data_IF_734384260834
#
_entry.id   IF_734384260834
#
_cell.length_a   1.000
_cell.length_b   1.000
_cell.length_c   1.000
_cell.angle_alpha   90.00
_cell.angle_beta   90.00
_cell.angle_gamma   90.00
#
_symmetry.space_group_name_H-M   'P 1'
#
loop_
_entity.id
_entity.type
_entity.pdbx_description
1 polymer ?
#
# COMPACT_ATOMS: atom_id res chain seq x y z
N UNK A 1 -56.93 67.06 -22.90
CA UNK A 1 -58.06 66.07 -23.75
C UNK A 1 -56.41 65.59 -24.88
N UNK A 2 -55.75 64.38 -24.35
CA UNK A 2 -55.27 63.21 -25.05
C UNK A 2 -55.53 63.08 -25.50
N UNK A 3 -55.58 62.93 -27.13
CA UNK A 3 -55.94 61.82 -28.29
C UNK A 3 -55.94 60.35 -28.10
N UNK A 4 -57.16 59.67 -27.90
CA UNK A 4 -57.06 58.04 -28.00
C UNK A 4 -56.27 57.65 -29.02
N UNK A 5 -55.89 58.32 -29.97
CA UNK A 5 -55.14 57.52 -30.94
C UNK A 5 -53.63 57.15 -30.49
N UNK A 6 -53.08 57.93 -29.52
CA UNK A 6 -51.93 57.87 -29.09
C UNK A 6 -51.69 56.75 -28.08
N UNK A 7 -53.10 56.15 -26.99
CA UNK A 7 -52.80 55.07 -26.52
C UNK A 7 -52.63 53.79 -27.06
N UNK A 8 -53.69 54.06 -28.05
CA UNK A 8 -53.51 52.28 -28.94
C UNK A 8 -52.09 51.87 -29.65
N UNK A 9 -50.65 53.07 -30.30
CA UNK A 9 -50.03 52.93 -30.49
C UNK A 9 -49.00 52.59 -29.40
N UNK A 10 -49.14 53.19 -28.62
CA UNK A 10 -47.86 52.60 -27.33
C UNK A 10 -48.02 51.28 -27.00
N UNK A 11 -50.03 50.66 -26.37
CA UNK A 11 -49.79 49.24 -26.34
C UNK A 11 -49.27 48.43 -26.92
N UNK A 12 -49.96 48.44 -28.26
CA UNK A 12 -49.02 47.87 -29.68
C UNK A 12 -47.50 47.49 -29.39
N UNK A 13 -46.80 48.97 -29.46
CA UNK A 13 -45.22 48.86 -29.20
C UNK A 13 -44.78 47.71 -28.11
N UNK A 14 -45.87 47.77 -27.28
CA UNK A 14 -45.85 47.26 -25.51
C UNK A 14 -46.15 45.63 -26.09
N UNK A 15 -46.92 45.19 -26.22
CA UNK A 15 -47.32 43.82 -26.62
C UNK A 15 -46.13 43.15 -27.43
N UNK A 16 -45.58 43.84 -28.74
CA UNK A 16 -44.81 43.47 -29.49
C UNK A 16 -43.48 43.00 -29.08
N UNK A 17 -43.03 44.07 -27.88
CA UNK A 17 -41.71 43.90 -27.71
C UNK A 17 -41.52 42.51 -26.53
N UNK A 18 -42.85 42.46 -25.78
CA UNK A 18 -43.34 41.26 -24.64
C UNK A 18 -42.71 40.26 -25.40
N UNK A 19 -43.57 39.99 -26.53
CA UNK A 19 -43.90 38.93 -27.51
C UNK A 19 -42.33 38.28 -28.04
N UNK A 20 -41.80 39.22 -28.72
CA UNK A 20 -39.96 38.68 -28.52
C UNK A 20 -39.29 38.75 -27.79
N UNK A 21 -39.40 39.46 -26.91
CA UNK A 21 -38.76 38.89 -24.81
C UNK A 21 -38.82 37.46 -25.24
N UNK A 22 -39.98 36.84 -24.97
CA UNK A 22 -40.73 35.36 -24.44
C UNK A 22 -40.01 34.50 -25.81
N UNK A 23 -39.79 35.30 -27.20
CA UNK A 23 -39.42 34.59 -27.89
C UNK A 23 -37.48 34.03 -27.55
N UNK A 24 -37.29 35.33 -27.25
CA UNK A 24 -36.03 34.85 -27.04
C UNK A 24 -35.63 34.17 -25.65
N UNK A 25 -36.34 34.32 -24.82
CA UNK A 25 -36.22 33.49 -23.62
C UNK A 25 -36.45 31.78 -23.59
N UNK A 26 -37.33 31.67 -24.65
CA UNK A 26 -37.84 30.56 -24.65
C UNK A 26 -36.17 29.61 -25.86
N UNK A 27 -35.84 30.67 -26.86
CA UNK A 27 -34.22 30.23 -27.37
C UNK A 27 -33.21 30.03 -26.55
N UNK A 28 -33.00 31.04 -25.74
CA UNK A 28 -32.63 31.00 -24.76
C UNK A 28 -32.17 29.37 -23.75
N UNK A 29 -33.52 29.39 -23.42
CA UNK A 29 -33.72 27.87 -22.85
C UNK A 29 -33.35 26.79 -23.52
N UNK A 30 -34.20 26.89 -25.01
CA UNK A 30 -33.27 25.64 -26.28
C UNK A 30 -32.32 25.40 -25.72
N UNK A 31 -31.34 26.55 -26.46
CA UNK A 31 -29.63 26.22 -26.25
C UNK A 31 -29.49 25.91 -25.22
N UNK A 32 -29.60 26.10 -23.73
CA UNK A 32 -29.11 25.28 -22.67
C UNK A 32 -29.96 23.53 -22.54
N UNK A 33 -30.38 23.19 -23.27
CA UNK A 33 -31.08 21.98 -22.90
C UNK A 33 -30.58 21.01 -24.23
N UNK A 34 -29.51 21.88 -25.11
CA UNK A 34 -28.58 21.21 -26.38
C UNK A 34 -27.28 20.20 -25.82
N UNK A 35 -27.12 21.04 -24.59
CA UNK A 35 -25.88 20.73 -24.63
C UNK A 35 -25.71 19.24 -23.59
N UNK A 36 -26.66 18.82 -23.44
CA UNK A 36 -26.45 16.85 -22.86
C UNK A 36 -26.84 15.99 -23.77
N UNK A 37 -25.79 15.80 -24.77
CA UNK A 37 -25.61 14.86 -25.36
C UNK A 37 -24.62 14.35 -24.30
N UNK A 38 -24.95 12.89 -23.94
CA UNK A 38 -23.94 11.85 -23.30
C UNK A 38 -23.77 11.36 -24.84
N UNK A 39 -22.26 11.53 -24.99
CA UNK A 39 -21.25 10.64 -25.87
C UNK A 39 -21.60 9.51 -24.86
N UNK A 40 -21.46 8.35 -25.35
CA UNK A 40 -21.43 7.02 -25.09
C UNK A 40 -20.33 6.67 -25.58
N UNK A 41 -19.20 7.31 -25.14
CA UNK A 41 -17.71 7.19 -25.74
C UNK A 41 -17.08 6.51 -23.82
N UNK A 42 -17.39 5.40 -23.86
CA UNK A 42 -17.35 4.83 -22.47
C UNK A 42 -15.40 5.23 -22.58
N UNK A 43 -15.24 6.22 -21.95
CA UNK A 43 -13.83 6.90 -21.30
C UNK A 43 -13.67 6.04 -20.49
N UNK A 44 -13.18 5.13 -19.85
CA UNK A 44 -12.95 4.60 -18.73
C UNK A 44 -12.22 5.68 -17.91
N UNK A 45 -13.37 6.75 -17.01
CA UNK A 45 -12.98 7.56 -15.97
C UNK A 45 -12.09 7.08 -14.61
N UNK A 46 -11.07 7.16 -14.34
CA UNK A 46 -10.19 6.71 -13.48
C UNK A 46 -11.28 6.79 -12.66
N UNK A 47 -11.65 6.04 -11.32
CA UNK A 47 -12.31 6.49 -10.30
C UNK A 47 -11.27 7.63 -9.17
N UNK A 48 -12.63 8.42 -8.82
CA UNK A 48 -11.79 9.35 -7.94
C UNK A 48 -11.38 8.62 -6.56
N UNK A 49 -10.26 8.88 -6.79
CA UNK A 49 -9.27 8.23 -5.40
C UNK A 49 -9.37 9.48 -4.28
N UNK A 50 -10.04 9.11 -3.27
CA UNK A 50 -9.75 9.74 -1.96
C UNK A 50 -8.70 9.20 -0.87
N UNK A 51 -7.38 10.29 -0.76
CA UNK A 51 -6.96 9.89 -0.32
C UNK A 51 -6.91 10.45 1.37
N UNK A 52 -7.17 9.59 2.50
CA UNK A 52 -7.10 9.91 3.82
C UNK A 52 -6.16 9.52 4.85
N UNK A 53 -5.86 10.02 6.31
CA UNK A 53 -4.83 9.61 6.80
C UNK A 53 -5.51 9.05 8.62
N UNK A 54 -5.93 8.46 8.88
CA UNK A 54 -6.54 8.35 9.96
C UNK A 54 -5.56 7.27 11.29
N UNK A 55 -5.76 6.79 12.44
CA UNK A 55 -5.54 6.49 13.37
C UNK A 55 -6.88 5.08 13.29
N UNK A 56 -6.46 3.78 12.73
CA UNK A 56 -7.32 2.85 13.13
C UNK A 56 -6.95 1.99 14.42
N UNK A 57 -8.06 1.50 15.12
CA UNK A 57 -7.79 0.88 16.34
C UNK A 57 -8.48 -0.77 15.99
N UNK A 58 -7.52 -1.87 16.51
CA UNK A 58 -7.34 -3.50 16.49
C UNK A 58 -7.35 -4.16 17.43
N UNK A 59 -8.47 -4.73 18.27
CA UNK A 59 -7.82 -5.39 19.78
C UNK A 59 -7.04 -4.59 20.89
N UNK A 60 -7.71 -2.94 21.04
CA UNK A 60 -7.20 -2.36 21.51
C UNK A 60 -5.37 -1.73 21.19
N UNK A 61 -4.89 -2.57 20.18
CA UNK A 61 -3.98 -1.98 18.86
C UNK A 61 -4.11 -0.53 18.32
N UNK A 62 -3.52 0.54 18.38
CA UNK A 62 -3.61 1.90 17.90
C UNK A 62 -3.06 1.85 16.47
N UNK A 63 -2.64 2.41 15.53
CA UNK A 63 -2.05 2.40 14.40
C UNK A 63 -2.41 3.28 12.90
N UNK A 64 -1.68 4.20 12.86
CA UNK A 64 -1.72 5.22 11.44
C UNK A 64 -1.72 4.39 10.27
N UNK A 65 -3.15 4.95 9.30
CA UNK A 65 -2.66 4.29 8.31
C UNK A 65 -3.01 5.55 7.09
N UNK A 66 -2.46 5.27 6.24
CA UNK A 66 -3.03 6.15 4.75
C UNK A 66 -3.70 5.09 3.80
N UNK A 67 -4.71 5.77 3.60
CA UNK A 67 -5.72 5.12 2.68
C UNK A 67 -6.29 5.59 1.53
N UNK A 68 -6.00 5.37 0.35
CA UNK A 68 -5.91 5.25 -0.91
C UNK A 68 -7.37 4.87 -1.37
N UNK A 69 -8.89 5.16 -0.99
CA UNK A 69 -9.67 4.13 -1.32
C UNK A 69 -10.68 5.02 -2.83
N UNK A 70 -10.76 4.16 -3.84
CA UNK A 70 -11.81 4.35 -4.83
C UNK A 70 -13.19 4.67 -4.69
N UNK A 71 -13.31 5.50 -6.13
CA UNK A 71 -14.83 5.40 -6.06
C UNK A 71 -15.67 4.41 -5.94
N UNK A 72 -15.44 3.31 -5.95
CA UNK A 72 -16.07 1.63 -5.93
C UNK A 72 -17.09 1.26 -4.21
N UNK A 73 -17.90 0.40 -4.30
CA UNK A 73 -18.40 0.01 -3.31
C UNK A 73 -17.80 -1.29 -2.97
N UNK A 74 -17.26 -2.05 -3.66
CA UNK A 74 -16.70 -3.04 -3.92
C UNK A 74 -15.16 -3.00 -4.51
N UNK A 75 -13.91 -4.03 -3.47
CA UNK A 75 -12.64 -2.71 -3.76
C UNK A 75 -11.83 -4.37 -3.76
N UNK A 76 -10.80 -4.91 -3.92
CA UNK A 76 -9.70 -5.38 -3.72
C UNK A 76 -8.56 -4.26 -2.79
N UNK A 77 -7.97 -4.83 -2.14
CA UNK A 77 -7.27 -3.93 -0.70
C UNK A 77 -5.76 -4.64 -0.74
N UNK A 78 -5.01 -3.76 -1.23
CA UNK A 78 -3.07 -4.07 -1.08
C UNK A 78 -2.56 -3.04 0.57
N UNK A 79 -2.41 -3.66 1.49
CA UNK A 79 -1.97 -3.05 1.97
C UNK A 79 -0.61 -3.36 2.07
N UNK A 80 0.12 -2.06 2.43
CA UNK A 80 1.57 -1.57 1.95
C UNK A 80 2.49 -1.73 3.47
N UNK A 81 3.65 -2.14 3.67
CA UNK A 81 4.39 -1.68 4.87
C UNK A 81 5.88 -1.14 4.29
N UNK A 82 6.37 -0.18 4.85
CA UNK A 82 7.52 0.72 4.72
C UNK A 82 8.30 -0.14 4.96
N UNK A 83 10.20 0.13 4.77
CA UNK A 83 11.22 -0.02 4.68
C UNK A 83 11.67 0.69 6.32
N UNK A 84 12.90 0.36 7.02
CA UNK A 84 13.42 1.06 8.30
C UNK A 84 13.43 2.53 7.87
N UNK A 85 12.68 3.10 9.13
CA UNK A 85 13.31 4.64 8.81
C UNK A 85 13.97 4.83 10.51
N UNK A 86 14.62 5.84 10.56
CA UNK A 86 15.39 6.31 11.51
C UNK A 86 14.66 6.82 12.38
N UNK A 87 13.71 7.32 11.94
CA UNK A 87 13.27 8.13 13.30
C UNK A 87 11.07 8.47 12.99
N UNK A 88 10.45 8.28 14.29
CA UNK A 88 9.19 7.88 14.42
C UNK A 88 8.44 9.05 13.26
N UNK A 89 9.30 10.49 13.30
CA UNK A 89 8.76 11.71 13.33
C UNK A 89 8.45 11.57 11.26
N UNK A 90 8.96 10.94 10.95
CA UNK A 90 9.19 10.40 9.19
C UNK A 90 8.24 9.40 8.80
N UNK A 91 7.62 8.23 9.85
CA UNK A 91 6.64 7.61 9.78
C UNK A 91 5.65 7.10 8.41
N UNK A 92 5.04 8.47 8.80
CA UNK A 92 3.48 8.95 7.91
C UNK A 92 4.29 9.39 6.76
N UNK A 93 5.34 10.24 6.55
CA UNK A 93 5.90 10.51 5.14
C UNK A 93 6.35 9.17 4.28
N UNK A 94 6.94 8.34 4.99
CA UNK A 94 7.67 6.91 4.48
C UNK A 94 6.21 6.24 3.90
N UNK A 95 5.62 6.29 4.91
CA UNK A 95 4.48 4.99 4.89
C UNK A 95 3.64 6.25 3.06
N UNK A 96 3.44 7.05 3.46
CA UNK A 96 2.70 7.52 2.00
C UNK A 96 3.93 7.61 0.72
N UNK A 97 4.99 7.57 0.83
CA UNK A 97 5.77 7.00 -0.13
C UNK A 97 6.23 5.74 -0.80
N UNK A 98 5.61 5.07 0.39
CA UNK A 98 5.29 3.51 0.16
C UNK A 98 4.42 3.30 -0.87
N UNK A 99 3.35 3.78 0.07
CA UNK A 99 1.79 3.46 -1.03
C UNK A 99 2.23 3.83 -1.96
N UNK A 100 2.99 4.98 -2.60
CA UNK A 100 2.75 5.54 -3.87
C UNK A 100 3.87 4.57 -4.99
N UNK A 101 5.01 4.12 -4.39
CA UNK A 101 6.06 3.31 -4.94
C UNK A 101 5.24 2.50 -5.45
N UNK A 102 4.51 1.70 -4.52
CA UNK A 102 3.54 0.06 -5.03
C UNK A 102 2.55 0.51 -5.88
N UNK A 103 1.85 1.89 -6.10
CA UNK A 103 0.48 2.68 -6.20
C UNK A 103 1.09 2.45 -8.24
N UNK A 104 2.37 3.02 -8.27
CA UNK A 104 3.29 3.57 -9.42
C UNK A 104 3.45 2.61 -10.42
N UNK A 105 3.42 1.61 -9.45
CA UNK A 105 3.97 0.08 -10.33
C UNK A 105 2.90 -0.59 -10.68
N UNK A 106 1.71 -0.79 -9.87
CA UNK A 106 0.81 -1.72 -10.33
C UNK A 106 -0.20 -1.32 -11.32
N UNK A 107 -1.04 -1.94 -12.58
CA UNK A 107 -1.32 -1.57 -13.49
C UNK A 107 -3.00 -1.84 -12.86
N UNK A 108 -3.32 -1.79 -11.94
CA UNK A 108 -4.85 -1.70 -11.98
C UNK A 108 -5.11 0.02 -10.88
N UNK A 109 -6.45 0.28 -10.84
CA UNK A 109 -6.68 1.77 -10.39
C UNK A 109 -7.75 1.39 -9.29
N UNK A 110 -8.41 0.21 -9.63
CA UNK A 110 -9.68 0.12 -9.03
C UNK A 110 -9.41 -0.98 -7.74
N UNK A 111 -8.09 -0.87 -6.90
CA UNK A 111 -7.68 -1.18 -5.64
C UNK A 111 -8.18 -0.20 -4.78
N UNK A 112 -7.70 -0.45 -3.50
CA UNK A 112 -8.03 0.17 -2.37
C UNK A 112 -5.89 0.21 -1.60
N UNK A 113 -5.59 1.12 -1.46
CA UNK A 113 -4.31 1.19 -0.90
C UNK A 113 -4.84 1.41 0.54
N UNK A 114 -3.98 0.44 1.53
CA UNK A 114 -3.97 1.24 3.43
C UNK A 114 -2.25 0.81 3.42
N UNK A 115 -1.91 1.83 3.36
CA UNK A 115 0.05 2.21 3.83
C UNK A 115 -0.33 1.98 5.26
N UNK A 116 0.42 1.10 6.35
CA UNK A 116 0.58 1.09 7.60
C UNK A 116 1.78 1.84 8.37
N UNK A 117 1.66 3.01 9.16
CA UNK A 117 2.50 3.52 9.65
C UNK A 117 3.05 3.30 11.12
N UNK A 118 3.78 1.86 10.91
CA UNK A 118 4.20 1.13 11.78
C UNK A 118 5.30 1.65 12.93
N UNK A 119 5.31 1.88 13.86
CA UNK A 119 6.35 2.26 14.53
C UNK A 119 7.63 2.02 14.48
N UNK A 120 8.54 2.52 15.03
CA UNK A 120 10.16 1.73 14.91
C UNK A 120 11.35 1.93 16.47
N UNK A 121 11.33 3.00 16.70
CA UNK A 121 11.79 3.72 17.72
C UNK A 121 11.24 3.07 19.00
N UNK A 122 12.09 2.79 19.76
CA UNK A 122 12.06 2.86 21.16
C UNK A 122 11.16 1.15 21.31
N UNK A 123 11.46 0.61 20.03
CA UNK A 123 10.77 -0.82 20.04
C UNK A 123 11.35 -2.31 19.98
N UNK A 124 11.54 -3.54 20.06
CA UNK A 124 12.47 -3.94 19.33
C UNK A 124 12.27 -4.36 18.11
N UNK A 125 13.20 -5.27 17.18
CA UNK A 125 12.76 -5.52 16.31
C UNK A 125 12.01 -6.36 16.10
N UNK A 126 10.73 -6.54 15.36
CA UNK A 126 9.72 -6.95 14.69
C UNK A 126 8.63 -7.61 16.08
N UNK A 127 8.45 -6.41 16.99
CA UNK A 127 7.68 -6.74 17.69
C UNK A 127 6.29 -5.40 17.43
N UNK A 128 7.02 -4.30 16.39
CA UNK A 128 5.64 -3.77 15.57
C UNK A 128 5.02 -4.65 14.35
N UNK A 129 5.32 -5.90 14.70
CA UNK A 129 4.55 -6.99 14.00
C UNK A 129 2.48 -7.06 14.31
N UNK A 130 2.42 -6.51 15.76
CA UNK A 130 1.62 -6.24 16.18
C UNK A 130 0.44 -5.25 15.89
N UNK A 131 1.35 -4.02 14.86
CA UNK A 131 0.97 -2.95 14.68
C UNK A 131 0.03 -3.25 13.31
N UNK A 132 1.22 -4.02 12.21
CA UNK A 132 1.05 -4.78 11.25
C UNK A 132 0.14 -5.99 11.48
N UNK A 133 -0.59 -6.47 12.42
CA UNK A 133 -1.23 -7.36 12.51
C UNK A 133 -2.40 -6.70 12.54
N UNK A 134 -2.63 -5.56 13.69
CA UNK A 134 -3.52 -4.90 13.85
C UNK A 134 -4.15 -4.16 12.51
N UNK A 135 -3.73 -3.90 11.86
CA UNK A 135 -4.12 -3.15 10.16
C UNK A 135 -4.57 -4.20 9.46
N UNK A 136 -3.92 -5.47 9.37
CA UNK A 136 -4.40 -6.66 8.26
C UNK A 136 -5.89 -6.74 9.01
N UNK A 137 -5.85 -7.23 10.41
CA UNK A 137 -7.07 -7.49 10.69
C UNK A 137 -8.46 -6.43 10.90
N UNK A 138 -7.69 -5.22 11.17
CA UNK A 138 -8.69 -3.91 10.62
C UNK A 138 -9.34 -4.10 9.24
N UNK A 139 -8.38 -4.07 8.43
CA UNK A 139 -9.14 -4.33 6.88
C UNK A 139 -10.11 -5.79 6.89
N UNK A 140 -9.98 -6.74 7.64
CA UNK A 140 -10.55 -8.20 7.30
C UNK A 140 -11.66 -7.70 7.78
N UNK A 141 -12.32 -7.19 8.61
CA UNK A 141 -13.11 -7.01 9.98
C UNK A 141 -13.97 -6.05 10.67
N UNK A 142 -13.04 -4.88 9.70
CA UNK A 142 -13.83 -3.22 10.52
C UNK A 142 -13.91 -2.39 9.29
N UNK A 143 -13.54 -2.50 8.11
CA UNK A 143 -13.07 -1.72 6.96
C UNK A 143 -14.75 -1.77 6.18
N UNK A 144 -15.37 -2.47 5.93
CA UNK A 144 -16.34 -2.73 5.57
C UNK A 144 -17.26 -1.31 6.24
N UNK A 145 -17.54 -1.85 7.46
CA UNK A 145 -18.52 -1.04 8.12
C UNK A 145 -18.00 0.12 8.52
N UNK A 146 -16.72 0.58 8.54
CA UNK A 146 -16.21 1.77 8.93
C UNK A 146 -16.25 3.14 7.56
N UNK A 147 -15.84 1.89 6.13
CA UNK A 147 -15.64 2.67 5.09
C UNK A 147 -16.69 2.69 4.11
N UNK A 148 -17.66 1.95 4.24
CA UNK A 148 -18.96 2.01 3.72
C UNK A 148 -18.95 1.16 1.83
N UNK A 149 -17.94 0.06 1.85
CA UNK A 149 -17.27 -0.62 1.20
C UNK A 149 -17.23 -2.52 1.25
N UNK A 150 -17.20 -3.09 0.31
CA UNK A 150 -17.22 -4.62 0.51
C UNK A 150 -15.61 -4.91 -0.05
N UNK A 151 -15.04 -5.29 1.06
CA UNK A 151 -13.26 -5.85 0.54
C UNK A 151 -13.11 -7.14 0.31
N UNK A 152 -12.95 -7.60 -1.20
CA UNK A 152 -13.20 -8.95 -1.91
C UNK A 152 -12.32 -9.85 -1.28
N UNK A 153 -10.39 -9.05 -1.95
CA UNK A 153 -9.56 -9.98 -1.36
C UNK A 153 -8.91 -8.68 -0.76
N UNK A 154 -7.73 -9.27 0.13
CA UNK A 154 -6.56 -8.52 0.71
C UNK A 154 -5.67 -9.05 0.27
N UNK A 155 -4.25 -8.16 -0.36
CA UNK A 155 -2.79 -8.76 -0.75
C UNK A 155 -2.33 -7.84 0.47
N UNK A 156 -0.93 -8.29 0.51
CA UNK A 156 0.19 -7.56 1.57
C UNK A 156 1.08 -7.35 0.75
N UNK A 157 1.96 -6.30 0.19
CA UNK A 157 2.92 -5.75 0.05
C UNK A 157 3.90 -5.10 1.32
N UNK A 158 5.46 -5.36 1.04
CA UNK A 158 6.39 -4.63 1.90
C UNK A 158 7.38 -4.69 1.35
N UNK A 159 8.77 -4.08 1.77
CA UNK A 159 10.24 -3.66 1.42
C UNK A 159 10.59 -3.68 2.52
N UNK A 160 11.81 -4.25 2.23
CA UNK A 160 12.88 -4.11 3.35
C UNK A 160 12.31 -4.33 4.95
N UNK A 161 12.31 -3.64 5.77
CA UNK A 161 11.14 -4.34 6.76
C UNK A 161 10.13 -4.54 6.80
N UNK A 162 9.21 -4.06 5.74
CA UNK A 162 8.23 -4.13 5.39
C UNK A 162 8.20 -5.28 4.50
N UNK A 163 8.77 -6.03 4.04
CA UNK A 163 8.94 -7.55 3.36
C UNK A 163 9.00 -7.89 4.62
N UNK A 164 10.00 -8.24 5.43
CA UNK A 164 10.09 -8.73 6.62
C UNK A 164 8.67 -8.99 7.63
N UNK A 165 7.91 -7.88 7.72
CA UNK A 165 6.52 -8.19 8.20
C UNK A 165 5.48 -8.88 7.53
N UNK A 166 5.52 -8.24 6.38
CA UNK A 166 4.36 -9.28 5.60
C UNK A 166 4.41 -10.34 4.88
N UNK A 167 5.91 -10.99 5.29
CA UNK A 167 5.96 -12.70 5.49
C UNK A 167 6.04 -12.90 6.66
N UNK A 168 6.24 -12.41 7.89
CA UNK A 168 5.66 -12.98 9.27
C UNK A 168 3.86 -12.96 9.56
N UNK A 169 3.47 -11.90 8.82
CA UNK A 169 2.07 -12.16 8.59
C UNK A 169 1.30 -13.55 7.70
N UNK A 170 1.99 -13.83 6.66
CA UNK A 170 1.85 -14.90 5.77
C UNK A 170 2.04 -16.06 7.09
N UNK A 171 2.96 -16.45 7.77
CA UNK A 171 2.89 -17.54 8.95
C UNK A 171 1.66 -17.35 9.90
N UNK A 172 1.24 -15.99 9.83
CA UNK A 172 -0.18 -15.75 11.07
C UNK A 172 -1.19 -15.98 10.17
N UNK A 173 -1.71 -15.69 9.11
CA UNK A 173 -3.12 -15.35 8.52
C UNK A 173 -2.90 -15.63 6.96
N UNK A 174 -3.79 -15.93 6.17
CA UNK A 174 -4.40 -16.35 5.13
C UNK A 174 -5.12 -15.02 4.70
N UNK A 175 -4.60 -14.63 3.37
CA UNK A 175 -4.51 -13.71 2.72
C UNK A 175 -4.53 -14.24 0.80
N UNK A 176 -4.80 -13.27 0.14
CA UNK A 176 -5.25 -13.75 -1.36
C UNK A 176 -3.55 -13.72 -1.87
N UNK A 177 -2.69 -12.98 -0.92
CA UNK A 177 -1.43 -13.08 -1.59
C UNK A 177 -0.13 -11.74 -1.01
N UNK A 178 0.89 -12.23 -1.07
CA UNK A 178 2.00 -11.57 -0.50
C UNK A 178 2.74 -11.07 -1.26
N UNK A 179 3.43 -10.38 -1.00
CA UNK A 179 4.61 -9.83 -1.89
C UNK A 179 5.95 -8.99 -1.16
N UNK A 180 7.29 -9.32 -1.20
CA UNK A 180 7.84 -9.38 -0.14
C UNK A 180 9.47 -9.02 -0.72
N UNK A 181 9.79 -7.64 -1.05
CA UNK A 181 10.72 -6.97 -1.59
C UNK A 181 11.92 -6.88 -0.85
N UNK A 182 13.22 -7.51 -1.25
CA UNK A 182 13.76 -7.63 -0.66
C UNK A 182 13.69 -7.61 0.95
N UNK A 183 13.37 -8.46 1.32
CA UNK A 183 12.45 -8.87 2.75
C UNK A 183 13.98 -8.80 3.85
N UNK A 184 13.70 -8.17 4.90
CA UNK A 184 14.77 -8.37 5.96
C UNK A 184 14.62 -7.47 7.23
N UNK A 185 15.55 -7.63 8.44
CA UNK A 185 16.90 -8.58 8.24
C UNK A 185 16.56 -10.12 8.08
N UNK A 186 17.27 -10.71 7.21
CA UNK A 186 17.43 -12.36 6.80
C UNK A 186 18.06 -12.92 8.11
N UNK A 187 18.76 -12.54 8.95
CA UNK A 187 19.39 -12.88 9.90
C UNK A 187 20.68 -12.00 10.71
N UNK A 188 19.48 -11.68 11.99
CA UNK A 188 20.11 -10.73 13.02
C UNK A 188 21.70 -11.26 13.50
N UNK A 189 21.43 -12.70 13.99
CA UNK A 189 22.54 -12.81 14.80
C UNK A 189 24.33 -12.83 13.89
N UNK A 190 24.09 -13.09 12.54
CA UNK A 190 24.97 -12.52 11.36
C UNK A 190 25.15 -11.43 11.38
N UNK A 191 24.12 -10.23 10.92
CA UNK A 191 24.21 -8.87 10.98
C UNK A 191 24.58 -8.43 12.06
N UNK A 192 24.26 -8.59 13.69
CA UNK A 192 24.80 -7.94 14.74
C UNK A 192 26.23 -8.20 15.25
N UNK A 193 26.70 -9.60 14.95
CA UNK A 193 28.08 -10.45 15.14
C UNK A 193 28.78 -9.03 14.18
N UNK A 194 28.21 -9.11 13.15
CA UNK A 194 29.77 -7.87 12.24
C UNK A 194 29.38 -6.63 12.69
N UNK A 195 27.97 -5.82 13.12
CA UNK A 195 28.42 -4.82 13.97
C UNK A 195 29.05 -5.27 15.23
N UNK A 196 28.94 -5.83 16.01
CA UNK A 196 29.76 -6.35 17.04
C UNK A 196 31.27 -6.34 17.06
N UNK A 197 31.54 -6.92 15.96
CA UNK A 197 33.29 -6.86 15.32
C UNK A 197 33.86 -5.67 14.72
N UNK A 198 33.19 -4.84 14.37
CA UNK A 198 33.36 -3.53 13.78
C UNK A 198 33.68 -4.17 12.25
N UNK A 199 33.02 -4.67 11.62
CA UNK A 199 32.64 -5.29 10.33
C UNK A 199 31.93 -4.51 9.37
N UNK A 200 30.88 -3.90 10.10
CA UNK A 200 29.42 -2.76 9.41
C UNK A 200 29.70 -1.57 10.41
N UNK A 201 28.78 -0.61 9.68
CA UNK A 201 28.58 0.60 11.17
C UNK A 201 27.40 0.40 11.69
N UNK A 202 27.46 0.29 13.21
CA UNK A 202 26.01 0.32 14.01
C UNK A 202 25.07 0.41 13.58
N UNK A 203 23.61 -0.22 14.38
CA UNK A 203 22.57 0.21 13.38
C UNK A 203 21.93 0.09 15.39
N UNK A 204 20.72 1.31 15.07
CA UNK A 204 19.90 1.17 16.54
C UNK A 204 18.83 -0.05 16.90
N UNK A 205 18.89 -1.09 15.19
CA UNK A 205 18.26 -2.43 15.80
C UNK A 205 19.15 -3.47 16.69
N UNK A 206 20.63 -3.34 15.84
CA UNK A 206 21.30 -4.06 17.34
C UNK A 206 21.65 -4.19 18.03
N UNK A 207 22.18 -2.31 18.34
CA UNK A 207 22.03 -1.75 20.25
C UNK A 207 20.67 -1.94 20.70
N UNK A 208 19.56 -1.62 20.15
CA UNK A 208 18.51 -1.91 20.82
C UNK A 208 18.53 -3.46 21.26
N UNK A 209 18.92 -4.16 20.55
CA UNK A 209 19.13 -5.91 20.97
C UNK A 209 19.64 -6.09 21.89
N UNK A 210 21.21 -5.35 21.63
CA UNK A 210 22.23 -5.62 22.66
C UNK A 210 21.98 -5.00 23.80
N UNK A 211 21.40 -4.20 24.11
CA UNK A 211 20.68 -3.52 25.42
C UNK A 211 20.24 -4.19 26.10
N UNK A 212 19.18 -5.23 25.56
CA UNK A 212 18.06 -6.01 25.81
C UNK A 212 18.88 -7.28 26.34
N UNK A 213 19.64 -7.98 25.62
CA UNK A 213 19.72 -9.78 25.10
C UNK A 213 21.11 -9.43 25.52
N UNK A 214 21.95 -8.59 25.79
CA UNK A 214 23.77 -8.78 25.58
C UNK A 214 23.94 -8.85 23.93
N UNK A 215 25.38 -9.53 24.32
CA UNK A 215 25.74 -9.70 22.56
C UNK A 215 25.32 -10.86 21.97
N UNK A 216 25.59 -10.81 20.66
CA UNK A 216 25.23 -12.20 19.84
C UNK A 216 25.55 -13.45 20.27
N UNK A 217 27.01 -13.44 20.97
CA UNK A 217 28.03 -14.94 21.48
C UNK A 217 26.92 -14.62 22.87
N UNK A 218 26.68 -14.38 23.58
CA UNK A 218 25.70 -14.39 24.88
C UNK A 218 24.52 -14.93 24.38
N UNK A 219 23.70 -14.68 23.56
CA UNK A 219 21.94 -14.91 23.22
C UNK A 219 22.06 -15.06 22.25
N UNK A 220 22.48 -16.04 21.35
CA UNK A 220 21.91 -15.86 20.34
C UNK A 220 20.66 -16.13 19.55
N UNK A 221 19.73 -17.08 20.20
CA UNK A 221 18.96 -17.27 19.79
C UNK A 221 17.84 -16.01 20.06
N UNK A 222 17.99 -15.46 21.11
CA UNK A 222 17.06 -14.39 21.24
C UNK A 222 17.40 -13.62 19.44
N UNK A 223 18.18 -13.07 19.36
CA UNK A 223 18.46 -12.67 17.53
C UNK A 223 17.76 -13.47 16.55
N UNK A 224 18.23 -14.96 16.66
CA UNK A 224 17.25 -15.94 15.79
C UNK A 224 15.67 -15.69 15.85
N UNK A 225 15.03 -15.81 17.18
CA UNK A 225 13.94 -15.39 17.12
C UNK A 225 13.21 -14.56 16.27
N UNK A 226 14.31 -13.20 16.25
CA UNK A 226 13.53 -11.91 15.40
C UNK A 226 14.30 -12.01 14.17
N UNK A 227 15.05 -13.13 13.55
CA UNK A 227 15.50 -13.66 12.26
C UNK A 227 14.71 -13.87 11.18
N UNK A 228 14.61 -13.48 10.01
CA UNK A 228 13.57 -13.60 9.05
C UNK A 228 13.50 -15.57 9.20
N UNK A 229 14.82 -15.93 9.05
CA UNK A 229 15.36 -17.12 8.77
C UNK A 229 14.34 -17.89 9.68
N UNK A 230 14.05 -17.52 10.47
CA UNK A 230 12.84 -18.02 11.89
C UNK A 230 11.29 -18.00 11.30
N UNK A 231 10.69 -17.61 10.12
CA UNK A 231 9.94 -17.06 9.78
C UNK A 231 10.05 -17.60 8.48
N UNK A 232 10.48 -18.56 7.81
CA UNK A 232 10.61 -19.55 6.26
C UNK A 232 9.92 -20.70 5.77
N UNK A 233 9.09 -20.70 6.61
CA UNK A 233 8.09 -22.12 6.50
C UNK A 233 6.67 -21.70 7.42
N UNK A 234 5.41 -22.51 7.00
CA UNK A 234 4.28 -22.24 7.50
C UNK A 234 3.89 -20.99 6.71
N UNK A 235 3.92 -20.59 5.78
CA UNK A 235 3.32 -19.75 4.82
C UNK A 235 1.92 -19.78 4.68
N UNK A 236 0.27 -19.59 5.05
CA UNK A 236 -0.99 -20.01 4.76
C UNK A 236 -1.11 -19.11 3.28
N UNK A 237 -0.78 -18.26 2.70
CA UNK A 237 -0.93 -17.49 1.27
C UNK A 237 0.19 -17.99 0.87
N UNK A 238 -0.32 -18.19 -0.92
CA UNK A 238 1.11 -17.66 -1.99
C UNK A 238 1.82 -16.59 -1.59
N UNK A 239 3.14 -16.80 -2.21
CA UNK A 239 3.84 -15.62 -2.09
C UNK A 239 5.12 -15.36 -3.21
N UNK A 240 5.27 -14.04 -3.29
CA UNK A 240 6.28 -13.49 -4.04
C UNK A 240 7.56 -13.00 -3.63
N UNK A 241 8.08 -13.27 -3.74
CA UNK A 241 9.91 -12.65 -2.81
C UNK A 241 10.78 -12.58 -4.23
N UNK A 242 10.99 -10.93 -4.00
CA UNK A 242 11.90 -10.67 -5.12
C UNK A 242 13.03 -9.90 -4.32
N UNK A 243 14.06 -10.31 -5.15
CA UNK A 243 15.50 -10.00 -4.71
C UNK A 243 16.34 -9.30 -5.80
N UNK A 244 16.70 -8.24 -5.03
CA UNK A 244 18.14 -8.05 -6.09
C UNK A 244 19.36 -8.43 -6.05
N UNK A 245 20.12 -9.40 -7.09
CA UNK A 245 21.16 -10.27 -6.68
C UNK A 245 22.47 -9.10 -6.43
N UNK A 246 22.51 -7.72 -6.83
CA UNK A 246 23.82 -6.78 -6.52
C UNK A 246 23.58 -5.88 -4.77
N UNK A 247 22.27 -6.61 -4.03
CA UNK A 247 22.11 -6.06 -2.72
C UNK A 247 22.96 -5.68 -1.22
N UNK A 248 22.91 -5.31 -0.56
CA UNK A 248 24.00 -5.14 0.64
C UNK A 248 24.77 -6.78 0.63
N UNK A 249 26.41 -6.81 0.96
CA UNK A 249 26.47 -7.92 1.45
C UNK A 249 26.00 -8.87 2.71
N UNK A 250 25.57 -7.83 3.22
CA UNK A 250 25.01 -8.78 4.69
C UNK A 250 23.29 -9.73 4.14
N UNK A 251 22.58 -8.95 3.43
CA UNK A 251 21.38 -9.49 2.74
C UNK A 251 22.05 -10.85 1.89
N UNK A 252 22.73 -10.54 0.65
CA UNK A 252 23.40 -11.46 0.12
C UNK A 252 23.58 -12.21 0.47
N UNK A 253 24.78 -12.83 2.14
CA UNK A 253 25.09 -13.70 2.82
C UNK A 253 24.45 -14.84 3.18
N UNK A 254 22.90 -14.35 3.18
CA UNK A 254 21.89 -15.00 4.30
C UNK A 254 20.70 -15.96 2.79
N UNK A 255 20.77 -14.79 2.03
CA UNK A 255 19.39 -15.03 1.04
C UNK A 255 19.16 -15.92 0.42
N UNK A 256 20.18 -17.08 -0.03
CA UNK A 256 20.43 -18.52 -0.60
C UNK A 256 20.22 -19.23 0.63
N UNK A 257 20.41 -19.42 1.44
CA UNK A 257 19.77 -20.34 3.03
C UNK A 257 18.29 -19.56 3.22
N UNK A 258 18.07 -18.46 3.20
CA UNK A 258 16.49 -18.12 3.23
C UNK A 258 15.94 -19.08 2.44
N UNK A 259 15.92 -18.11 0.76
CA UNK A 259 15.53 -19.13 0.32
C UNK A 259 15.22 -20.52 -0.26
N UNK A 260 16.41 -21.31 0.22
CA UNK A 260 16.28 -22.85 0.36
C UNK A 260 15.53 -23.19 1.40
N UNK A 261 15.53 -22.37 2.41
CA UNK A 261 14.45 -22.87 3.37
C UNK A 261 13.00 -22.74 3.37
N UNK A 262 12.52 -21.60 2.28
CA UNK A 262 11.37 -21.42 1.65
C UNK A 262 10.87 -22.50 0.65
N UNK A 263 12.15 -22.60 -0.18
CA UNK A 263 11.67 -23.55 -1.07
C UNK A 263 11.56 -25.28 -0.27
N UNK A 264 12.04 -25.75 0.29
CA UNK A 264 12.21 -26.74 1.60
C UNK A 264 10.93 -26.78 1.99
N UNK A 265 9.78 -25.97 2.45
CA UNK A 265 8.89 -25.75 3.02
C UNK A 265 7.17 -26.46 2.28
N UNK A 266 7.02 -27.80 3.32
CA UNK A 266 6.31 -28.66 2.66
C UNK A 266 4.81 -28.11 3.45
N UNK A 267 4.61 -27.36 4.07
CA UNK A 267 3.28 -26.89 4.35
C UNK A 267 3.31 -25.37 4.00
N UNK A 268 3.09 -25.33 3.33
CA UNK A 268 3.27 -23.58 2.40
C UNK A 268 2.62 -24.05 1.36
N UNK A 269 1.81 -22.71 1.25
CA UNK A 269 1.23 -22.14 -0.64
C UNK A 269 2.36 -21.94 -1.48
N UNK A 270 2.24 -21.47 -2.38
CA UNK A 270 2.79 -21.72 -3.78
C UNK A 270 3.52 -20.60 -3.04
N UNK A 271 5.02 -20.09 -3.56
CA UNK A 271 6.22 -19.71 -3.32
C UNK A 271 6.88 -19.26 -4.59
N UNK A 272 6.83 -17.88 -5.39
CA UNK A 272 7.46 -17.18 -6.37
C UNK A 272 9.09 -16.63 -6.44
N UNK A 273 9.63 -16.85 -7.06
CA UNK A 273 11.21 -16.00 -6.53
C UNK A 273 11.56 -15.54 -7.87
N UNK A 274 11.66 -14.05 -7.81
CA UNK A 274 12.21 -12.73 -9.03
C UNK A 274 13.39 -12.53 -8.67
N UNK A 275 14.73 -12.90 -9.04
CA UNK A 275 15.70 -12.64 -8.56
C UNK A 275 16.24 -11.51 -9.90
N UNK A 276 16.69 -10.62 -9.58
CA UNK A 276 17.01 -9.28 -10.26
C UNK A 276 18.52 -9.61 -10.28
N UNK A 277 19.19 -10.12 -11.70
CA UNK A 277 20.76 -9.59 -11.61
C UNK A 277 21.20 -8.56 -11.81
N UNK A 278 22.02 -8.04 -10.88
CA UNK A 278 22.39 -6.17 -10.80
C UNK A 278 21.39 -5.50 -10.27
N UNK A 279 20.03 -6.23 -10.14
CA UNK A 279 19.55 -5.09 -8.99
C UNK A 279 20.06 -5.01 -7.84
N UNK A 280 19.50 -3.48 -7.25
CA UNK A 280 19.44 -3.70 -5.90
C UNK A 280 18.62 -3.54 -4.91
N UNK A 281 18.66 -3.13 -3.47
CA UNK A 281 17.46 -3.19 -3.07
C UNK A 281 16.19 -2.70 -2.67
N UNK A 282 15.91 -1.76 -3.55
CA UNK A 282 15.09 -1.55 -4.49
C UNK A 282 14.39 -2.13 -5.63
N UNK A 283 14.95 -3.94 -5.93
CA UNK A 283 14.82 -4.28 -7.39
C UNK A 283 13.25 -4.22 -7.75
N UNK A 284 12.03 -4.54 -7.22
CA UNK A 284 10.44 -4.61 -7.37
C UNK A 284 10.75 -3.15 -8.29
N UNK A 285 10.81 -1.83 -7.74
CA UNK A 285 10.51 -0.63 -8.47
C UNK A 285 11.05 0.06 -9.69
N UNK A 286 11.97 -0.51 -9.82
CA UNK A 286 13.54 -0.28 -10.51
C UNK A 286 13.45 -1.42 -12.09
N UNK A 287 13.01 -2.87 -12.12
CA UNK A 287 12.84 -3.40 -12.77
C UNK A 287 11.99 -3.76 -13.45
N UNK A 288 11.35 -3.76 -14.58
CA UNK A 288 10.51 -3.89 -15.48
C UNK A 288 9.92 -5.38 -15.02
N UNK A 289 11.08 -6.54 -15.11
CA UNK A 289 10.62 -7.70 -14.57
C UNK A 289 9.92 -8.05 -13.54
N UNK A 290 10.68 -7.29 -12.73
CA UNK A 290 9.92 -7.69 -11.45
C UNK A 290 8.66 -6.86 -11.17
N UNK A 291 8.45 -5.81 -11.74
CA UNK A 291 6.92 -5.06 -11.92
C UNK A 291 6.05 -5.94 -12.81
N UNK A 292 6.67 -6.66 -13.57
CA UNK A 292 5.73 -7.26 -14.29
C UNK A 292 5.08 -8.52 -13.87
N UNK A 293 5.84 -9.21 -13.00
CA UNK A 293 5.96 -10.86 -11.93
C UNK A 293 4.83 -9.74 -10.66
N UNK A 294 4.97 -8.75 -9.97
CA UNK A 294 4.36 -8.09 -9.74
C UNK A 294 2.99 -8.11 -9.97
N UNK A 295 2.49 -7.76 -10.89
CA UNK A 295 1.13 -7.38 -11.90
C UNK A 295 0.84 -8.85 -11.67
N UNK A 296 1.40 -10.04 -12.53
CA UNK A 296 1.03 -10.92 -12.85
C UNK A 296 0.29 -11.88 -11.43
N UNK A 297 1.25 -11.66 -10.21
CA UNK A 297 0.72 -12.42 -9.08
C UNK A 297 -0.14 -11.55 -8.43
N UNK A 298 -0.92 -10.33 -8.62
CA UNK A 298 -1.72 -9.79 -8.43
C UNK A 298 -3.37 -10.01 -9.00
N UNK A 299 -3.01 -9.87 -10.38
CA UNK A 299 -3.76 -10.04 -10.81
C UNK A 299 -4.48 -11.59 -11.76
N UNK A 300 -3.88 -12.71 -10.98
CA UNK A 300 -3.62 -13.97 -11.23
C UNK A 300 -4.81 -14.80 -9.96
N UNK A 301 -4.88 -14.04 -9.00
CA UNK A 301 -4.98 -13.94 -7.52
C UNK A 301 -6.78 -13.79 -7.24
#
# INVERSE_FOLDING_TARGET
>A
MIKPFTIYIILNKKTEFILKMKIYLILLIGVLLACSSSNPDDKNEIPQVLRETRTITYNQVNVDVIIDKPALNEVDVLITFHGTVQSDNNILATASNTLNQFKNILNRQDMMFVSVAHPQLNILFGDNIIQAEAALLWVKHRANQELGITVKKVFLAGHSQGGYLVTRLNTMHETNGVIANAPGPLNLVYRCQLEETGQTPASYVCDNLRNVYGTTSANPNAYHQRSLLNFSNGFKSDILLVQGLNDSPIQMHTWPVFKQNVMDCSNCQSREFVEIAGGGHGALFESSVAKTAFNNFINSR
#
